data_IF_658286544368
#
_entry.id   IF_658286544368
#
_cell.length_a   1.000
_cell.length_b   1.000
_cell.length_c   1.000
_cell.angle_alpha   90.00
_cell.angle_beta   90.00
_cell.angle_gamma   90.00
#
_symmetry.space_group_name_H-M   'P 1'
#
loop_
_entity.id
_entity.type
_entity.pdbx_description
1 polymer ?
#
# COMPACT_ATOMS: atom_id res chain seq x y z
N UNK A 1 23.78 -31.98 1.50
CA UNK A 1 21.89 -32.30 0.85
C UNK A 1 21.30 -32.59 2.51
N UNK A 2 20.63 -31.76 2.73
CA UNK A 2 19.60 -32.36 4.38
C UNK A 2 18.46 -32.45 3.48
N UNK A 3 17.86 -34.10 3.52
CA UNK A 3 16.89 -34.95 3.04
C UNK A 3 15.37 -34.01 3.82
N UNK A 4 14.58 -33.08 3.33
CA UNK A 4 13.51 -32.12 3.27
C UNK A 4 12.42 -33.76 3.71
N UNK A 5 11.79 -33.71 4.79
CA UNK A 5 10.87 -34.87 5.06
C UNK A 5 10.07 -35.09 4.27
N UNK A 6 9.58 -35.62 3.54
CA UNK A 6 7.55 -35.96 2.57
C UNK A 6 7.17 -36.12 3.97
N UNK A 7 6.19 -35.14 3.45
CA UNK A 7 4.91 -35.27 4.18
C UNK A 7 4.21 -36.07 3.50
N UNK A 8 3.50 -37.08 4.35
CA UNK A 8 2.93 -37.94 3.37
C UNK A 8 1.81 -36.99 2.70
N UNK A 9 1.35 -37.99 1.81
CA UNK A 9 -0.27 -37.48 1.20
C UNK A 9 -1.27 -37.63 1.17
N UNK A 10 -1.48 -37.09 2.30
CA UNK A 10 -3.41 -37.10 3.06
C UNK A 10 -4.24 -36.85 1.82
N UNK A 11 -4.75 -37.17 1.44
CA UNK A 11 -6.29 -36.81 0.89
C UNK A 11 -6.43 -35.25 1.01
N UNK A 12 -6.21 -34.68 -0.33
CA UNK A 12 -6.94 -33.52 -0.17
C UNK A 12 -8.49 -33.22 0.42
N UNK A 13 -8.35 -32.59 1.77
CA UNK A 13 -9.77 -32.12 2.25
C UNK A 13 -10.63 -31.46 1.70
N UNK A 14 -11.54 -31.47 1.32
CA UNK A 14 -12.51 -30.40 0.33
C UNK A 14 -12.54 -29.41 1.89
N UNK A 15 -13.19 -28.18 1.26
CA UNK A 15 -13.75 -27.34 2.17
C UNK A 15 -15.31 -27.22 2.52
N UNK A 16 -15.85 -28.20 1.95
CA UNK A 16 -16.79 -28.82 3.18
C UNK A 16 -16.33 -29.70 4.36
N UNK A 17 -15.31 -30.47 3.96
CA UNK A 17 -14.82 -31.57 5.32
C UNK A 17 -14.19 -30.59 6.15
N UNK A 18 -13.37 -29.57 5.77
CA UNK A 18 -12.57 -28.41 6.36
C UNK A 18 -13.84 -27.58 7.25
N UNK A 19 -15.23 -27.51 6.78
CA UNK A 19 -16.21 -26.67 7.74
C UNK A 19 -16.82 -27.54 8.48
N UNK A 20 -17.00 -28.71 8.65
CA UNK A 20 -17.05 -29.81 9.31
C UNK A 20 -16.31 -30.34 10.47
N UNK A 21 -15.36 -30.25 10.60
CA UNK A 21 -14.07 -30.50 11.44
C UNK A 21 -14.34 -29.91 12.37
N UNK A 22 -14.97 -29.00 12.76
CA UNK A 22 -14.60 -27.67 13.90
C UNK A 22 -15.72 -26.63 13.51
N UNK A 23 -16.65 -26.59 15.34
CA UNK A 23 -17.35 -26.05 14.98
C UNK A 23 -17.04 -24.44 15.12
N UNK A 24 -18.27 -23.57 14.21
CA UNK A 24 -17.92 -22.10 13.60
C UNK A 24 -18.13 -21.66 15.21
N UNK A 25 -18.77 -22.16 16.27
CA UNK A 25 -19.14 -21.79 17.71
C UNK A 25 -18.06 -21.25 18.17
N UNK A 26 -17.62 -22.62 18.87
CA UNK A 26 -16.22 -22.70 19.39
C UNK A 26 -15.08 -21.74 18.47
N UNK A 27 -14.70 -21.91 17.44
CA UNK A 27 -13.91 -20.99 16.74
C UNK A 27 -14.18 -19.14 16.93
N UNK A 28 -14.78 -18.79 16.53
CA UNK A 28 -15.52 -17.52 16.84
C UNK A 28 -16.14 -17.65 18.44
N UNK A 29 -15.88 -18.07 19.19
CA UNK A 29 -15.99 -17.49 20.76
C UNK A 29 -14.72 -17.74 21.43
N UNK A 30 -13.62 -18.30 20.68
CA UNK A 30 -12.33 -18.50 21.12
C UNK A 30 -11.81 -17.27 20.92
N UNK A 31 -11.57 -16.79 18.97
CA UNK A 31 -10.89 -15.79 18.53
C UNK A 31 -12.28 -14.47 19.78
N UNK A 32 -12.96 -14.27 20.01
CA UNK A 32 -13.83 -13.41 20.34
C UNK A 32 -13.26 -12.94 21.78
N UNK A 33 -12.84 -13.88 22.31
CA UNK A 33 -12.43 -14.10 23.96
C UNK A 33 -11.26 -13.39 23.90
N UNK A 34 -10.35 -13.94 22.86
CA UNK A 34 -9.26 -13.54 23.12
C UNK A 34 -8.88 -11.85 22.56
N UNK A 35 -9.84 -11.83 21.47
CA UNK A 35 -10.05 -10.26 21.42
C UNK A 35 -10.11 -8.95 22.47
N UNK A 36 -11.24 -9.39 22.99
CA UNK A 36 -11.78 -8.95 24.54
C UNK A 36 -10.36 -8.69 25.36
N UNK A 37 -9.60 -9.18 25.82
CA UNK A 37 -8.29 -9.27 26.19
C UNK A 37 -6.91 -8.63 25.46
N UNK A 38 -6.80 -9.43 24.64
CA UNK A 38 -5.70 -8.76 23.63
C UNK A 38 -5.49 -8.22 22.56
N UNK A 39 -6.86 -7.60 21.63
CA UNK A 39 -7.08 -6.95 20.82
C UNK A 39 -6.56 -5.76 20.60
N UNK A 40 -5.99 -5.22 20.08
CA UNK A 40 -6.11 -3.59 19.95
C UNK A 40 -7.27 -2.90 19.64
N UNK A 41 -7.49 -1.97 20.82
CA UNK A 41 -8.46 -1.58 20.83
C UNK A 41 -8.33 0.02 20.46
N UNK A 42 -7.03 0.85 20.55
CA UNK A 42 -6.78 2.15 20.34
C UNK A 42 -5.88 2.97 19.34
N UNK A 43 -6.27 1.68 18.08
CA UNK A 43 -6.11 2.26 16.89
C UNK A 43 -6.79 3.70 16.40
N UNK A 44 -6.27 4.53 16.03
CA UNK A 44 -6.95 6.03 15.80
C UNK A 44 -8.06 6.02 15.11
N UNK A 45 -8.42 5.13 13.96
CA UNK A 45 -9.72 5.02 12.87
C UNK A 45 -10.73 3.88 14.04
N UNK A 46 -10.13 3.36 14.98
CA UNK A 46 -11.32 2.44 15.40
C UNK A 46 -12.49 3.59 16.84
N UNK A 47 -11.63 4.55 16.92
CA UNK A 47 -11.98 5.43 18.33
C UNK A 47 -13.72 5.68 17.76
N UNK A 48 -14.17 6.40 16.78
CA UNK A 48 -15.37 6.70 16.53
C UNK A 48 -16.32 6.26 15.69
N UNK A 49 -15.39 4.99 15.11
CA UNK A 49 -16.27 4.03 14.11
C UNK A 49 -16.91 4.79 12.35
N UNK A 50 -16.40 6.29 12.40
CA UNK A 50 -16.55 6.85 11.36
C UNK A 50 -16.48 5.99 9.86
N UNK A 51 -17.49 5.84 9.17
CA UNK A 51 -17.04 4.96 7.93
C UNK A 51 -16.14 6.00 6.80
N UNK A 52 -15.76 6.90 6.81
CA UNK A 52 -14.96 7.69 6.34
C UNK A 52 -13.66 7.13 6.73
N UNK A 53 -13.05 7.41 8.24
CA UNK A 53 -12.06 7.03 8.82
C UNK A 53 -11.38 5.58 8.35
N UNK A 54 -12.50 5.40 8.50
CA UNK A 54 -12.39 3.57 8.83
C UNK A 54 -11.67 3.24 7.23
N UNK A 55 -12.51 3.77 6.23
CA UNK A 55 -12.00 3.56 4.74
C UNK A 55 -10.66 4.06 4.56
N UNK A 56 -10.29 5.48 4.72
CA UNK A 56 -8.76 5.80 5.07
C UNK A 56 -8.11 5.18 5.28
N UNK A 57 -8.51 4.48 6.92
CA UNK A 57 -7.33 3.21 7.18
C UNK A 57 -7.13 2.04 6.00
N UNK A 58 -8.08 1.74 6.45
CA UNK A 58 -8.12 0.37 4.99
C UNK A 58 -7.38 0.60 4.02
N UNK A 59 -7.52 1.80 3.12
CA UNK A 59 -6.92 2.12 1.84
C UNK A 59 -5.38 2.36 2.16
N UNK A 60 -5.20 3.10 3.46
CA UNK A 60 -3.64 2.80 3.52
C UNK A 60 -2.72 2.16 4.30
N UNK A 61 -3.65 0.84 4.89
CA UNK A 61 -3.31 -0.40 5.69
C UNK A 61 -2.98 -1.47 4.46
N UNK A 62 -2.99 -1.16 3.40
CA UNK A 62 -2.58 -1.64 2.66
C UNK A 62 -1.34 -2.33 1.82
N UNK A 63 -0.51 -3.43 2.41
CA UNK A 63 0.53 -3.65 1.82
C UNK A 63 1.50 -2.72 2.75
N UNK A 64 0.99 -1.78 3.98
CA UNK A 64 1.78 -0.76 4.82
C UNK A 64 1.39 -1.48 5.97
N UNK A 65 2.64 -1.32 6.95
CA UNK A 65 2.36 -1.91 8.38
C UNK A 65 1.51 -0.72 9.19
N UNK A 66 0.96 -1.15 10.54
CA UNK A 66 -0.05 -0.13 11.10
C UNK A 66 0.98 0.88 11.96
N UNK A 67 2.32 0.90 12.23
CA UNK A 67 3.31 1.80 12.98
C UNK A 67 3.69 2.26 11.78
N UNK A 68 4.03 2.58 10.59
CA UNK A 68 3.92 3.59 9.23
C UNK A 68 2.92 4.12 9.08
N UNK A 69 1.61 3.99 9.13
CA UNK A 69 0.41 4.27 8.66
C UNK A 69 -0.29 5.34 9.69
N UNK A 70 -0.34 5.43 11.16
CA UNK A 70 -0.97 5.97 11.83
C UNK A 70 -0.61 7.40 11.86
N UNK A 71 1.29 7.65 11.38
CA UNK A 71 1.68 9.33 11.76
C UNK A 71 0.82 9.84 10.37
N UNK A 72 0.81 9.06 8.82
CA UNK A 72 -0.09 9.31 7.94
C UNK A 72 -1.44 9.55 7.77
N UNK A 73 -1.97 8.67 8.83
CA UNK A 73 -3.47 9.19 8.69
C UNK A 73 -4.02 9.99 9.82
N UNK A 74 -3.23 10.51 10.97
CA UNK A 74 -3.48 11.81 11.33
C UNK A 74 -3.13 12.62 10.71
N UNK A 75 -2.25 12.90 9.81
CA UNK A 75 -1.72 13.60 9.67
C UNK A 75 -2.87 14.38 8.47
N UNK A 76 -3.06 13.37 7.42
CA UNK A 76 -4.46 13.23 6.34
C UNK A 76 -5.51 13.97 6.36
N UNK A 77 -6.05 13.00 7.91
CA UNK A 77 -7.37 13.41 8.59
C UNK A 77 -7.37 14.69 9.05
N UNK A 78 -6.76 15.39 9.53
CA UNK A 78 -5.96 17.20 10.16
C UNK A 78 -6.32 17.70 8.54
N UNK A 79 -6.00 17.33 7.36
CA UNK A 79 -5.96 18.15 5.99
C UNK A 79 -7.64 17.46 5.49
N UNK A 80 -7.94 16.58 5.57
CA UNK A 80 -8.59 15.85 5.14
C UNK A 80 -9.85 15.21 5.99
N UNK A 81 -10.74 16.17 6.66
CA UNK A 81 -11.56 15.65 7.93
C UNK A 81 -13.05 14.76 7.69
N UNK A 82 -13.29 14.74 6.17
CA UNK A 82 -14.23 13.90 5.75
C UNK A 82 -14.51 14.02 3.80
N UNK A 83 -15.17 13.13 3.65
CA UNK A 83 -15.14 13.01 2.20
C UNK A 83 -15.53 14.19 1.21
N UNK A 84 -16.13 14.95 1.76
CA UNK A 84 -16.65 15.90 1.03
C UNK A 84 -15.39 17.06 0.40
N UNK A 85 -14.47 17.22 1.42
CA UNK A 85 -13.15 17.52 1.72
C UNK A 85 -12.13 17.35 0.73
N UNK A 86 -11.99 15.76 0.87
CA UNK A 86 -11.04 15.14 0.05
C UNK A 86 -11.78 15.28 -1.21
N UNK A 87 -13.00 14.92 -1.99
CA UNK A 87 -13.57 14.82 -3.15
C UNK A 87 -13.17 16.23 -4.11
N UNK A 88 -13.17 17.57 -2.89
CA UNK A 88 -12.72 18.94 -3.65
C UNK A 88 -11.35 19.52 -3.38
N UNK A 89 -10.59 18.26 -3.25
CA UNK A 89 -9.21 18.57 -3.30
C UNK A 89 -8.60 18.31 -4.75
N UNK A 90 -7.67 19.30 -4.81
CA UNK A 90 -6.53 19.14 -6.14
C UNK A 90 -5.76 17.64 -5.55
N UNK A 91 -5.59 16.51 -6.62
CA UNK A 91 -5.07 15.49 -6.39
C UNK A 91 -3.62 15.70 -5.86
N UNK A 92 -2.97 16.16 -6.91
CA UNK A 92 -1.42 16.98 -6.18
C UNK A 92 -1.34 17.32 -4.67
N UNK A 93 -2.42 17.73 -4.12
CA UNK A 93 -2.24 18.50 -2.63
C UNK A 93 -2.73 16.98 -1.83
N UNK A 94 -3.76 15.75 -2.73
CA UNK A 94 -3.73 14.25 -1.93
C UNK A 94 -2.50 13.13 -1.95
N UNK A 95 -1.91 13.89 -3.01
CA UNK A 95 -0.82 13.10 -3.46
C UNK A 95 0.48 13.56 -2.87
N UNK A 96 0.76 14.81 -2.33
CA UNK A 96 1.48 15.64 -1.33
C UNK A 96 1.17 14.88 0.18
N UNK A 97 0.29 14.88 0.54
CA UNK A 97 -0.04 14.26 2.06
C UNK A 97 -0.05 12.94 2.00
N UNK A 98 0.15 12.23 0.71
CA UNK A 98 0.63 10.89 0.77
C UNK A 98 2.10 10.20 0.74
N UNK A 99 2.32 11.37 0.11
CA UNK A 99 4.20 11.40 0.11
C UNK A 99 4.96 10.33 1.04
N UNK A 100 5.72 9.49 0.81
CA UNK A 100 6.40 8.75 1.52
C UNK A 100 5.84 7.10 1.76
N UNK A 101 4.36 6.95 1.84
CA UNK A 101 3.44 5.67 1.92
C UNK A 101 3.44 4.81 1.04
N UNK A 102 3.97 5.47 -0.09
CA UNK A 102 3.79 4.26 -1.70
C UNK A 102 2.69 4.15 -2.26
N UNK A 103 2.83 3.15 -2.98
CA UNK A 103 1.98 2.38 -3.85
C UNK A 103 0.79 3.62 -4.29
N UNK A 104 0.90 4.84 -4.60
CA UNK A 104 0.36 5.78 -4.97
C UNK A 104 -1.17 5.61 -5.72
N UNK A 105 -0.76 4.60 -6.37
CA UNK A 105 -2.29 4.60 -6.83
C UNK A 105 -3.68 4.69 -5.94
N UNK A 106 -3.42 3.72 -4.91
CA UNK A 106 -4.24 3.59 -3.93
C UNK A 106 -4.60 5.34 -3.43
N UNK A 107 -3.64 6.37 -3.38
CA UNK A 107 -4.18 7.79 -3.49
C UNK A 107 -4.94 8.32 -4.29
N UNK A 108 -4.78 8.15 -5.44
CA UNK A 108 -5.39 8.61 -6.39
C UNK A 108 -6.92 7.70 -6.70
N UNK A 109 -6.54 6.48 -6.45
CA UNK A 109 -8.03 6.07 -6.68
C UNK A 109 -9.13 6.29 -5.12
N UNK A 110 -8.53 6.65 -4.15
CA UNK A 110 -8.81 7.00 -2.67
C UNK A 110 -9.55 8.22 -3.03
N UNK A 111 -8.98 9.23 -3.84
CA UNK A 111 -9.32 10.84 -4.31
C UNK A 111 -10.56 10.42 -5.39
N UNK A 112 -10.68 9.90 -6.38
CA UNK A 112 -11.49 9.45 -7.30
C UNK A 112 -12.98 8.81 -6.90
N UNK A 113 -12.77 7.72 -5.59
CA UNK A 113 -13.42 7.42 -5.34
C UNK A 113 -14.30 8.20 -4.26
N UNK A 114 -13.80 9.18 -3.52
CA UNK A 114 -14.18 10.34 -3.15
C UNK A 114 -15.12 11.26 -3.92
N UNK A 115 -14.40 11.62 -4.45
CA UNK A 115 -15.57 12.30 -6.10
C UNK A 115 -16.67 11.76 -6.04
N UNK A 116 -16.58 10.22 -6.51
CA UNK A 116 -18.20 9.32 -6.88
C UNK A 116 -19.10 9.33 -5.59
N UNK A 117 -18.57 8.85 -4.07
CA UNK A 117 -18.99 9.42 -2.99
C UNK A 117 -19.94 10.43 -2.99
N UNK A 118 -19.21 11.89 -3.21
CA UNK A 118 -19.53 13.15 -3.30
C UNK A 118 -21.05 13.75 -4.28
N UNK A 119 -20.48 12.87 -5.74
CA UNK A 119 -21.72 13.01 -6.68
C UNK A 119 -22.40 12.19 -6.63
N UNK A 120 -22.85 10.84 -6.77
CA UNK A 120 -23.62 9.94 -6.78
C UNK A 120 -24.15 9.35 -5.71
N UNK A 121 -23.37 9.33 -4.53
CA UNK A 121 -23.64 9.44 -2.89
C UNK A 121 -24.06 10.46 -2.41
N UNK A 122 -24.40 12.18 -2.52
CA UNK A 122 -24.56 13.02 -1.74
C UNK A 122 -23.62 13.15 -0.57
N UNK A 123 -22.41 12.80 -0.81
CA UNK A 123 -21.33 12.86 0.23
C UNK A 123 -21.72 11.88 1.27
N UNK A 124 -22.40 10.92 0.84
CA UNK A 124 -22.83 9.77 2.31
C UNK A 124 -21.94 8.44 1.77
N UNK A 125 -21.51 7.63 2.92
CA UNK A 125 -20.79 6.81 2.17
C UNK A 125 -21.91 5.48 2.02
N UNK A 126 -21.49 4.80 1.16
CA UNK A 126 -22.67 3.91 0.63
C UNK A 126 -22.98 2.48 1.53
N UNK A 127 -23.61 2.04 2.21
CA UNK A 127 -24.09 0.88 3.24
C UNK A 127 -24.18 -0.12 2.02
N UNK A 128 -24.47 -0.39 0.86
CA UNK A 128 -24.55 -1.73 -0.05
C UNK A 128 -23.36 -2.06 -0.29
N UNK A 129 -22.92 -3.21 -0.21
CA UNK A 129 -21.81 -4.33 -0.84
C UNK A 129 -21.24 -3.90 -2.00
N UNK A 130 -22.35 -3.97 -3.02
CA UNK A 130 -21.60 -3.64 -4.32
C UNK A 130 -21.41 -2.47 -4.90
N UNK A 131 -22.57 -1.45 -4.37
CA UNK A 131 -21.90 -0.11 -4.29
C UNK A 131 -20.69 0.51 -3.75
N UNK A 132 -20.28 -0.23 -2.44
CA UNK A 132 -18.97 0.24 -2.08
C UNK A 132 -17.73 -0.70 -2.74
N UNK A 133 -18.67 -2.15 -3.21
CA UNK A 133 -17.13 -2.45 -4.34
C UNK A 133 -17.12 -2.02 -5.77
N UNK A 134 -17.83 -1.32 -6.25
CA UNK A 134 -17.83 -0.46 -7.48
C UNK A 134 -16.73 0.64 -6.98
N UNK A 135 -16.34 0.95 -6.15
CA UNK A 135 -15.00 2.06 -5.87
C UNK A 135 -14.23 2.00 -6.21
N UNK A 136 -13.40 2.54 -6.76
CA UNK A 136 -11.98 2.62 -7.01
C UNK A 136 -11.04 2.35 -6.15
N UNK A 137 -10.20 1.24 -6.07
CA UNK A 137 -9.49 0.99 -4.99
C UNK A 137 -9.75 0.27 -3.95
N UNK A 138 -11.19 -0.38 -3.79
CA UNK A 138 -12.05 -1.13 -3.15
C UNK A 138 -12.39 -2.62 -3.64
N UNK A 139 -11.36 -3.44 -3.11
CA UNK A 139 -11.75 -5.13 -3.48
C UNK A 139 -12.74 -6.40 -2.22
N UNK A 140 -12.99 -6.63 -2.37
CA UNK A 140 -14.16 -7.81 -1.81
C UNK A 140 -13.60 -7.45 0.01
N UNK A 141 -12.31 -7.99 -0.05
CA UNK A 141 -12.11 -7.52 1.55
C UNK A 141 -12.21 -6.15 2.03
N UNK A 142 -11.91 -5.13 1.39
CA UNK A 142 -11.73 -3.98 1.66
C UNK A 142 -13.66 -3.50 2.11
N UNK A 143 -14.14 -4.38 0.76
CA UNK A 143 -15.17 -3.47 1.29
C UNK A 143 -16.13 -4.41 2.51
N UNK A 144 -15.78 -5.64 2.62
CA UNK A 144 -15.87 -6.45 3.99
C UNK A 144 -15.74 -5.45 5.03
N UNK A 145 -14.30 -5.01 5.44
CA UNK A 145 -13.68 -4.61 6.20
C UNK A 145 -14.42 -3.32 6.75
N UNK A 146 -14.66 -2.25 5.84
CA UNK A 146 -15.64 -0.94 5.84
C UNK A 146 -16.95 -1.13 6.61
N UNK A 147 -17.53 -2.28 6.19
CA UNK A 147 -19.00 -2.52 6.23
C UNK A 147 -19.41 -3.31 7.19
N UNK A 148 -18.48 -4.21 8.24
CA UNK A 148 -18.23 -4.58 8.93
C UNK A 148 -17.82 -4.13 10.21
N UNK A 149 -17.09 -2.89 10.12
CA UNK A 149 -16.41 -2.23 10.88
C UNK A 149 -17.22 -0.97 11.55
N UNK A 150 -17.70 -0.20 9.71
CA UNK A 150 -18.45 0.91 10.14
C UNK A 150 -19.81 0.28 10.33
N UNK A 151 -20.35 -0.26 9.67
CA UNK A 151 -21.85 -0.31 9.31
C UNK A 151 -22.47 -1.55 10.38
N UNK A 152 -21.47 -2.41 11.00
CA UNK A 152 -21.65 -3.81 11.57
C UNK A 152 -22.57 -4.64 10.72
N UNK A 153 -22.35 -4.71 9.69
CA UNK A 153 -22.38 -5.88 8.93
C UNK A 153 -21.76 -7.19 8.67
N UNK A 154 -22.51 -8.26 8.35
CA UNK A 154 -21.85 -9.19 8.63
C UNK A 154 -21.15 -9.80 7.46
N UNK A 155 -20.20 -9.16 7.30
CA UNK A 155 -19.39 -9.76 5.83
C UNK A 155 -17.76 -9.67 6.63
N UNK A 156 -17.13 -11.22 5.99
CA UNK A 156 -15.85 -11.36 6.09
C UNK A 156 -14.39 -10.77 5.52
N UNK A 157 -13.95 -10.85 6.14
CA UNK A 157 -11.71 -10.15 5.63
C UNK A 157 -11.60 -11.11 5.32
N UNK A 158 -10.57 -11.37 4.35
CA UNK A 158 -9.70 -11.57 3.67
C UNK A 158 -8.27 -11.01 3.51
N UNK A 159 -7.73 -10.63 4.62
CA UNK A 159 -6.71 -10.29 4.00
C UNK A 159 -5.07 -10.60 4.43
N UNK A 160 -3.77 -10.42 3.88
CA UNK A 160 -2.97 -10.84 4.19
C UNK A 160 -2.86 -11.89 5.98
N UNK A 161 -3.18 -11.29 7.00
CA UNK A 161 -3.37 -11.51 7.91
C UNK A 161 -4.24 -13.21 8.08
N UNK A 162 -5.32 -12.76 8.29
CA UNK A 162 -6.58 -13.48 7.89
C UNK A 162 -6.29 -14.65 6.93
N UNK A 163 -6.08 -14.75 5.89
CA UNK A 163 -5.58 -15.94 4.79
C UNK A 163 -4.44 -17.07 5.63
N UNK A 164 -2.97 -16.03 6.14
CA UNK A 164 -2.12 -17.02 6.84
C UNK A 164 -3.01 -17.86 7.88
N UNK A 165 -4.08 -17.20 8.93
CA UNK A 165 -3.99 -17.73 10.12
C UNK A 165 -4.84 -19.12 9.82
N UNK A 166 -6.14 -18.54 8.42
CA UNK A 166 -6.70 -19.82 7.92
C UNK A 166 -5.89 -21.02 7.40
N UNK A 167 -5.13 -20.71 6.19
CA UNK A 167 -3.64 -21.51 5.98
C UNK A 167 -3.56 -22.61 6.84
N UNK A 168 -3.26 -21.90 7.89
CA UNK A 168 -2.23 -22.60 9.07
C UNK A 168 -3.32 -23.86 9.75
N UNK A 169 -4.05 -22.99 9.89
CA UNK A 169 -5.38 -23.54 11.29
C UNK A 169 -5.89 -24.62 10.48
N UNK A 170 -6.38 -24.70 9.23
CA UNK A 170 -6.36 -25.98 8.64
C UNK A 170 -5.69 -26.41 7.88
N UNK A 171 -3.94 -26.16 7.67
CA UNK A 171 -3.23 -26.97 7.08
C UNK A 171 -3.38 -27.08 5.57
N UNK A 172 -4.12 -26.34 4.51
CA UNK A 172 -4.57 -25.97 3.72
C UNK A 172 -2.80 -26.11 2.64
N UNK A 173 -3.04 -26.55 2.20
CA UNK A 173 -1.68 -26.87 1.02
C UNK A 173 -1.81 -26.68 -0.14
N UNK A 174 -0.93 -26.39 -1.12
CA UNK A 174 -1.03 -25.75 -2.56
C UNK A 174 -0.74 -24.37 -2.52
N UNK A 175 -1.22 -23.83 -3.50
CA UNK A 175 -0.84 -21.83 -3.71
C UNK A 175 -2.61 -21.67 -3.49
N UNK A 176 -2.13 -20.81 -2.32
CA UNK A 176 -3.13 -20.50 -1.76
C UNK A 176 -3.67 -19.39 -2.40
N UNK A 177 -3.02 -18.36 -3.55
CA UNK A 177 -3.05 -17.45 -3.85
C UNK A 177 -3.61 -17.81 -5.92
N UNK A 178 -4.05 -18.54 -5.78
CA UNK A 178 -4.67 -19.27 -7.02
C UNK A 178 -6.28 -18.72 -7.00
N UNK A 179 -6.72 -19.39 -8.05
CA UNK A 179 -8.13 -18.71 -8.16
C UNK A 179 -8.84 -19.49 -6.97
N UNK A 180 -8.78 -20.56 -7.42
CA UNK A 180 -9.33 -22.14 -6.34
C UNK A 180 -8.75 -21.97 -4.82
N UNK A 181 -7.89 -21.62 -4.18
CA UNK A 181 -7.39 -21.03 -3.08
C UNK A 181 -8.20 -20.09 -1.96
N UNK A 182 -8.13 -19.25 -3.33
CA UNK A 182 -8.67 -17.99 -2.62
C UNK A 182 -10.62 -18.63 -2.81
N UNK A 183 -11.31 -19.10 -3.43
CA UNK A 183 -12.44 -19.14 -3.37
C UNK A 183 -12.44 -20.43 -2.38
N UNK A 184 -11.23 -21.09 -1.95
CA UNK A 184 -11.78 -22.11 -0.76
C UNK A 184 -11.47 -21.13 0.60
N UNK A 185 -10.46 -20.26 0.81
CA UNK A 185 -10.15 -19.28 1.74
C UNK A 185 -11.57 -18.69 2.18
N UNK A 186 -11.87 -17.74 1.24
CA UNK A 186 -13.46 -17.30 0.94
C UNK A 186 -14.67 -18.22 1.83
N UNK A 187 -14.74 -18.94 1.09
CA UNK A 187 -15.84 -20.09 1.49
C UNK A 187 -15.44 -20.69 3.34
N UNK A 188 -14.16 -20.38 3.69
CA UNK A 188 -13.74 -21.28 5.16
C UNK A 188 -14.19 -19.87 6.41
N UNK A 189 -13.69 -18.62 5.46
CA UNK A 189 -14.00 -16.95 6.39
C UNK A 189 -15.34 -16.71 6.09
N UNK A 190 -16.25 -17.36 5.24
CA UNK A 190 -17.54 -16.87 5.35
C UNK A 190 -18.32 -17.78 6.51
N UNK A 191 -18.32 -19.12 6.24
CA UNK A 191 -18.25 -20.00 7.49
C UNK A 191 -18.37 -19.46 8.80
N UNK A 192 -17.20 -19.17 8.79
CA UNK A 192 -16.73 -18.48 10.02
C UNK A 192 -17.39 -17.53 11.01
N UNK A 193 -17.12 -16.12 10.48
CA UNK A 193 -17.98 -15.29 10.43
C UNK A 193 -19.36 -15.06 11.16
N UNK A 194 -19.19 -14.18 12.01
CA UNK A 194 -20.59 -14.79 13.33
C UNK A 194 -21.79 -13.78 12.28
N UNK A 195 -23.23 -13.91 12.23
CA UNK A 195 -24.44 -13.95 11.82
C UNK A 195 -24.99 -12.51 12.12
N UNK A 196 -24.11 -11.89 13.67
CA UNK A 196 -24.82 -10.79 14.19
C UNK A 196 -23.83 -9.91 14.11
N UNK A 197 -23.97 -8.72 13.45
CA UNK A 197 -22.94 -7.74 12.79
C UNK A 197 -22.23 -7.34 13.84
N UNK A 198 -22.53 -7.22 15.00
CA UNK A 198 -21.48 -6.54 15.42
C UNK A 198 -20.37 -7.05 16.77
N UNK A 199 -20.63 -8.89 16.23
CA UNK A 199 -19.98 -9.84 16.92
C UNK A 199 -18.73 -10.17 15.67
N UNK A 200 -19.35 -9.86 14.32
CA UNK A 200 -18.37 -9.79 12.54
C UNK A 200 -17.48 -8.77 13.12
N UNK A 201 -17.82 -7.55 13.27
CA UNK A 201 -16.63 -6.81 13.44
C UNK A 201 -15.41 -6.69 14.33
N UNK A 202 -15.97 -7.23 15.79
CA UNK A 202 -15.17 -7.33 16.59
C UNK A 202 -14.42 -8.72 16.21
N UNK A 203 -14.87 -10.04 15.22
CA UNK A 203 -14.28 -10.91 14.97
C UNK A 203 -13.51 -10.74 13.92
N UNK A 204 -13.65 -9.47 12.93
CA UNK A 204 -12.40 -9.41 12.06
C UNK A 204 -11.68 -8.95 12.43
N UNK A 205 -11.60 -8.00 13.18
CA UNK A 205 -10.35 -6.96 13.71
C UNK A 205 -9.64 -8.32 14.61
N UNK A 206 -10.19 -9.43 15.11
CA UNK A 206 -9.64 -10.54 16.27
C UNK A 206 -8.59 -10.85 14.94
N UNK A 207 -9.64 -11.65 14.00
CA UNK A 207 -8.61 -12.49 13.26
C UNK A 207 -7.57 -11.77 12.33
N UNK A 208 -7.50 -10.16 12.22
CA UNK A 208 -6.15 -9.32 11.50
C UNK A 208 -5.60 -9.13 12.44
N UNK A 209 -5.60 -8.90 14.03
CA UNK A 209 -4.98 -9.15 14.89
C UNK A 209 -4.23 -10.21 15.27
N UNK A 210 -4.75 -11.48 15.37
CA UNK A 210 -3.92 -12.83 15.63
C UNK A 210 -3.11 -12.91 14.98
N UNK A 211 -3.29 -12.62 13.46
CA UNK A 211 -2.45 -12.66 12.05
C UNK A 211 -1.52 -11.47 12.45
N UNK A 212 -1.57 -10.43 13.04
CA UNK A 212 -0.18 -9.45 12.92
C UNK A 212 0.93 -9.70 14.33
N UNK A 213 0.02 -10.17 15.36
CA UNK A 213 0.96 -10.22 16.65
C UNK A 213 1.06 -11.51 17.28
N UNK A 214 0.38 -12.48 16.85
CA UNK A 214 0.28 -13.95 17.15
C UNK A 214 0.73 -15.21 16.18
N UNK A 215 -0.08 -15.02 14.85
CA UNK A 215 0.36 -15.95 14.29
C UNK A 215 0.96 -14.94 13.13
N UNK A 216 2.24 -14.48 13.72
CA UNK A 216 3.29 -13.95 12.59
C UNK A 216 4.01 -15.10 11.31
N UNK A 217 4.87 -14.05 10.22
CA UNK A 217 4.55 -14.75 8.99
C UNK A 217 5.93 -15.92 9.69
N UNK A 218 7.30 -15.00 10.51
CA UNK A 218 7.98 -15.96 10.93
C UNK A 218 7.97 -16.24 12.54
N UNK A 219 8.27 -17.12 13.24
CA UNK A 219 8.29 -17.26 14.33
C UNK A 219 6.93 -16.89 14.96
N UNK A 220 6.02 -18.02 14.52
CA UNK A 220 4.31 -17.66 15.41
C UNK A 220 4.48 -17.82 16.99
N UNK A 221 3.84 -17.08 17.17
CA UNK A 221 3.45 -17.32 18.77
C UNK A 221 2.30 -18.41 19.30
N UNK A 222 2.49 -19.28 19.23
CA UNK A 222 1.35 -20.51 18.42
C UNK A 222 1.01 -21.23 20.88
N UNK A 223 1.99 -20.59 21.50
CA UNK A 223 1.32 -20.78 22.45
C UNK A 223 0.30 -20.01 23.60
N UNK A 224 0.23 -18.80 22.51
CA UNK A 224 -0.77 -17.51 23.13
C UNK A 224 -1.63 -17.63 21.58
N UNK A 225 -1.68 -18.75 20.90
CA UNK A 225 -2.98 -18.28 20.12
C UNK A 225 -4.08 -18.76 20.80
N UNK A 226 -5.16 -18.64 20.85
CA UNK A 226 -6.50 -18.46 21.13
C UNK A 226 -7.52 -20.22 20.14
N UNK A 227 -6.64 -20.02 19.10
CA UNK A 227 -7.16 -21.18 18.26
C UNK A 227 -6.08 -22.45 18.27
N UNK A 228 -5.30 -22.92 19.51
CA UNK A 228 -4.00 -23.53 18.86
C UNK A 228 -4.54 -25.05 19.36
N UNK A 229 -5.59 -25.09 20.19
CA UNK A 229 -5.79 -26.36 20.45
C UNK A 229 -6.29 -27.35 19.26
N UNK A 230 -6.97 -26.57 18.13
CA UNK A 230 -7.35 -27.64 17.16
C UNK A 230 -6.78 -27.02 15.73
N UNK A 231 -5.35 -25.91 16.01
CA UNK A 231 -4.54 -26.01 14.77
C UNK A 231 -3.92 -27.31 14.30
N UNK A 232 -4.08 -27.16 12.72
CA UNK A 232 -3.90 -28.84 12.30
C UNK A 232 -1.99 -28.04 12.03
N UNK A 233 -1.98 -27.40 11.28
CA UNK A 233 -0.39 -27.19 10.96
C UNK A 233 0.38 -26.95 12.52
N UNK A 234 -0.14 -26.69 13.40
CA UNK A 234 0.68 -26.64 14.89
C UNK A 234 0.57 -28.17 15.59
N UNK A 235 -0.34 -28.75 15.36
CA UNK A 235 -0.42 -30.30 15.76
C UNK A 235 0.84 -30.86 15.06
N UNK A 236 0.97 -30.48 13.27
CA UNK A 236 1.86 -31.41 12.44
C UNK A 236 3.29 -30.64 12.87
N UNK A 237 3.76 -29.63 13.84
CA UNK A 237 4.89 -29.20 13.91
C UNK A 237 5.36 -28.16 12.72
N UNK A 238 4.74 -27.94 11.69
CA UNK A 238 4.84 -26.92 10.45
C UNK A 238 4.17 -26.33 9.94
N UNK A 239 4.09 -24.98 11.11
CA UNK A 239 3.20 -23.76 11.23
C UNK A 239 4.11 -23.04 10.25
N UNK A 240 5.28 -22.53 10.20
CA UNK A 240 6.09 -22.28 8.93
C UNK A 240 5.99 -22.77 7.52
N UNK A 241 5.55 -23.90 7.18
CA UNK A 241 5.65 -23.87 6.03
C UNK A 241 4.02 -23.81 5.41
N UNK A 242 2.88 -23.19 6.31
CA UNK A 242 1.78 -22.16 5.77
C UNK A 242 1.83 -21.12 6.03
N UNK A 243 1.29 -20.43 5.10
CA UNK A 243 1.13 -21.00 3.65
C UNK A 243 2.47 -21.15 2.31
N UNK A 244 2.43 -22.23 1.97
CA UNK A 244 3.53 -22.68 1.12
C UNK A 244 4.35 -21.39 0.23
N UNK A 245 5.95 -21.44 1.16
CA UNK A 245 6.20 -20.45 0.22
C UNK A 245 6.44 -20.31 -0.80
N UNK A 246 5.76 -18.89 -1.40
CA UNK A 246 6.25 -18.55 -3.11
C UNK A 246 7.62 -18.47 -3.20
N UNK A 247 7.99 -19.03 -4.49
CA UNK A 247 9.31 -18.83 -5.34
C UNK A 247 9.42 -17.48 -5.39
N UNK A 248 10.46 -16.92 -4.64
CA UNK A 248 11.23 -15.80 -4.76
C UNK A 248 11.57 -15.29 -6.48
N UNK A 249 11.06 -14.47 -6.90
CA UNK A 249 11.65 -14.11 -8.20
C UNK A 249 12.80 -13.18 -7.66
N UNK A 250 13.94 -13.25 -8.39
CA UNK A 250 14.46 -12.36 -8.72
C UNK A 250 14.37 -11.10 -9.47
N UNK A 251 14.26 -9.81 -8.67
CA UNK A 251 13.78 -8.80 -8.78
C UNK A 251 14.79 -7.69 -9.90
N UNK A 252 14.34 -7.56 -11.53
CA UNK A 252 15.11 -7.27 -12.22
C UNK A 252 15.62 -6.01 -11.67
N UNK A 253 16.62 -5.28 -12.57
CA UNK A 253 17.50 -4.17 -12.37
C UNK A 253 16.90 -2.95 -13.40
N UNK A 254 16.66 -2.16 -13.25
CA UNK A 254 15.90 -0.99 -14.33
C UNK A 254 16.78 -0.15 -13.98
N UNK A 255 17.66 0.66 -14.90
CA UNK A 255 18.18 1.49 -14.46
C UNK A 255 17.94 3.25 -16.07
N UNK A 256 17.76 4.24 -15.04
CA UNK A 256 17.16 5.70 -15.57
C UNK A 256 18.64 6.71 -14.99
N UNK A 257 18.40 7.58 -16.32
CA UNK A 257 19.49 9.04 -15.48
C UNK A 257 17.84 9.90 -15.37
N UNK A 258 18.14 10.54 -14.30
CA UNK A 258 17.22 11.92 -13.58
C UNK A 258 18.26 13.02 -13.89
N UNK A 259 17.55 13.76 -15.18
CA UNK A 259 17.83 15.34 -15.81
C UNK A 259 17.52 15.80 -14.74
N UNK A 260 18.29 16.88 -13.75
CA UNK A 260 17.70 17.95 -12.78
C UNK A 260 18.79 19.45 -13.37
N UNK A 261 17.74 19.82 -14.24
CA UNK A 261 18.42 21.26 -15.38
C UNK A 261 18.06 22.23 -14.02
N UNK A 262 18.70 23.12 -14.02
CA UNK A 262 18.91 24.38 -13.52
C UNK A 262 18.72 25.59 -14.36
N UNK A 263 17.83 26.31 -14.02
CA UNK A 263 17.40 27.65 -14.55
C UNK A 263 19.08 28.71 -14.22
N UNK A 264 18.98 29.86 -14.64
CA UNK A 264 19.84 30.98 -14.57
C UNK A 264 19.28 31.69 -12.65
N UNK A 265 18.15 31.24 -12.57
CA UNK A 265 17.87 31.44 -11.20
C UNK A 265 17.92 30.78 -10.32
N UNK A 266 18.73 29.81 -10.43
CA UNK A 266 19.34 28.59 -9.75
C UNK A 266 17.63 27.45 -9.23
N UNK A 267 16.55 27.88 -10.14
CA UNK A 267 15.17 26.62 -10.08
C UNK A 267 15.19 25.26 -10.59
N UNK A 268 15.06 24.12 -9.83
CA UNK A 268 14.60 23.46 -10.69
C UNK A 268 14.07 22.80 -11.67
N UNK A 269 13.65 22.36 -12.71
CA UNK A 269 12.87 21.84 -13.71
C UNK A 269 12.11 20.69 -12.92
N UNK A 270 10.57 20.08 -12.72
CA UNK A 270 10.24 19.49 -12.63
C UNK A 270 9.08 18.96 -13.77
N UNK A 271 8.93 17.79 -13.53
CA UNK A 271 7.60 17.43 -14.52
C UNK A 271 6.66 16.42 -13.96
N UNK A 272 5.53 16.89 -14.48
CA UNK A 272 4.02 15.82 -13.94
C UNK A 272 4.38 14.60 -15.04
N UNK A 273 4.59 13.37 -14.30
CA UNK A 273 4.28 11.77 -14.46
C UNK A 273 3.25 11.88 -15.51
N UNK A 274 2.53 11.31 -16.07
CA UNK A 274 1.53 10.25 -16.68
C UNK A 274 0.97 9.53 -15.73
N UNK A 275 0.01 9.51 -15.34
CA UNK A 275 -1.14 9.12 -14.48
C UNK A 275 -0.87 7.47 -14.41
N UNK A 276 -0.33 6.81 -15.27
CA UNK A 276 0.04 5.34 -15.84
C UNK A 276 2.17 5.31 -15.49
N UNK A 277 1.75 4.09 -14.77
CA UNK A 277 3.41 3.45 -14.66
C UNK A 277 3.90 3.79 -13.53
N UNK A 278 5.36 3.70 -13.24
CA UNK A 278 6.25 4.43 -11.72
C UNK A 278 5.88 5.67 -11.67
N UNK A 279 5.63 5.87 -9.87
CA UNK A 279 5.30 7.04 -9.95
C UNK A 279 4.03 7.91 -10.52
N UNK A 280 3.03 7.31 -11.25
CA UNK A 280 2.03 8.42 -11.98
C UNK A 280 1.36 9.07 -11.07
N UNK A 281 1.37 10.36 -12.23
CA UNK A 281 0.46 11.93 -11.59
C UNK A 281 1.68 12.03 -10.28
N UNK A 282 2.55 12.08 -9.98
CA UNK A 282 4.01 12.42 -9.19
C UNK A 282 4.36 13.29 -10.22
N UNK A 283 4.98 14.53 -9.19
CA UNK A 283 5.66 15.24 -10.06
C UNK A 283 7.56 14.96 -9.71
N UNK A 284 8.57 14.76 -11.00
CA UNK A 284 9.45 14.31 -11.26
C UNK A 284 10.78 14.89 -11.49
N UNK A 285 12.31 14.82 -11.39
CA UNK A 285 12.97 15.19 -12.72
C UNK A 285 12.62 14.40 -13.83
N UNK A 286 12.79 15.31 -15.25
CA UNK A 286 12.73 14.41 -16.33
C UNK A 286 13.69 12.95 -16.49
N UNK A 287 13.15 12.20 -17.01
CA UNK A 287 14.24 10.69 -17.67
C UNK A 287 14.81 10.57 -18.53
N UNK A 288 15.74 10.45 -18.75
CA UNK A 288 16.33 9.48 -20.29
C UNK A 288 16.78 8.04 -19.76
N UNK A 289 16.88 7.87 -20.93
CA UNK A 289 17.50 6.38 -20.95
C UNK A 289 19.36 6.11 -20.95
N UNK A 290 19.69 4.84 -20.11
CA UNK A 290 21.37 4.94 -19.74
C UNK A 290 22.28 4.71 -21.03
N UNK A 291 23.06 5.30 -21.43
CA UNK A 291 23.82 5.44 -22.06
C UNK A 291 23.69 6.71 -23.23
N UNK A 292 22.15 7.84 -22.98
CA UNK A 292 22.56 8.89 -23.89
C UNK A 292 23.55 9.72 -23.41
N UNK A 293 23.99 10.55 -25.03
CA UNK A 293 24.63 11.73 -24.75
C UNK A 293 23.36 13.22 -23.94
N UNK A 294 23.89 12.98 -22.64
CA UNK A 294 22.18 14.00 -22.14
C UNK A 294 22.36 15.13 -22.34
N UNK A 295 23.42 15.84 -23.14
CA UNK A 295 23.51 17.28 -23.87
C UNK A 295 22.20 16.75 -24.84
N UNK A 296 22.45 15.98 -26.13
CA UNK A 296 21.98 15.69 -27.32
C UNK A 296 20.34 15.52 -26.57
N UNK A 297 20.46 14.98 -25.55
CA UNK A 297 19.04 14.33 -25.13
C UNK A 297 18.41 15.25 -24.86
N UNK A 298 18.92 16.46 -24.31
CA UNK A 298 17.55 17.54 -23.91
C UNK A 298 17.71 18.69 -24.94
N UNK A 299 18.43 18.38 -26.39
CA UNK A 299 18.05 19.34 -27.48
C UNK A 299 17.22 18.22 -28.28
N UNK A 300 16.91 17.05 -27.94
CA UNK A 300 16.31 16.37 -29.18
C UNK A 300 14.94 15.95 -28.29
N UNK A 301 14.67 15.33 -26.81
CA UNK A 301 13.65 15.90 -26.15
C UNK A 301 12.77 16.48 -25.71
N UNK A 302 13.32 18.09 -25.19
CA UNK A 302 13.14 18.88 -24.62
C UNK A 302 13.42 20.09 -25.31
N UNK A 303 13.95 19.77 -26.49
CA UNK A 303 14.54 21.35 -27.56
C UNK A 303 15.15 21.93 -26.80
N UNK A 304 15.71 21.93 -25.87
CA UNK A 304 16.92 22.97 -25.18
C UNK A 304 18.33 22.74 -25.20
N UNK A 305 19.41 23.64 -25.41
CA UNK A 305 20.61 23.45 -25.14
C UNK A 305 20.95 23.17 -23.50
N UNK A 306 21.72 22.66 -23.04
CA UNK A 306 21.73 21.95 -21.78
C UNK A 306 23.08 21.69 -21.21
N UNK A 307 24.05 22.35 -20.60
CA UNK A 307 25.42 21.83 -20.62
C UNK A 307 25.34 21.91 -19.30
N UNK A 308 26.19 19.94 -18.96
CA UNK A 308 26.94 19.35 -17.85
C UNK A 308 27.50 20.12 -17.07
N UNK A 309 26.87 19.84 -15.81
CA UNK A 309 27.56 20.09 -14.51
C UNK A 309 28.40 19.21 -13.42
N UNK A 310 27.56 18.06 -13.56
CA UNK A 310 27.85 17.24 -12.52
C UNK A 310 27.07 16.15 -12.43
N UNK A 311 27.74 14.84 -12.05
CA UNK A 311 26.90 13.74 -11.85
C UNK A 311 27.13 13.81 -10.26
N UNK A 312 25.53 13.16 -10.03
CA UNK A 312 25.17 13.08 -8.35
C UNK A 312 25.84 11.40 -8.04
N UNK A 313 26.36 10.82 -7.13
CA UNK A 313 26.04 9.31 -6.89
C UNK A 313 24.33 8.59 -7.08
N UNK A 314 24.96 7.35 -7.47
CA UNK A 314 23.85 6.50 -8.10
C UNK A 314 22.94 6.66 -6.80
N UNK A 315 21.31 6.23 -6.87
CA UNK A 315 20.73 6.07 -6.01
C UNK A 315 19.56 4.40 -6.13
N UNK A 316 19.94 3.68 -5.74
CA UNK A 316 18.64 2.69 -5.43
C UNK A 316 17.55 2.66 -4.89
N UNK A 317 16.67 2.53 -5.41
CA UNK A 317 14.83 2.53 -4.92
C UNK A 317 14.14 1.54 -5.33
N UNK A 318 14.28 0.49 -4.64
CA UNK A 318 13.42 -0.97 -4.49
C UNK A 318 12.02 -0.59 -4.28
N UNK A 319 11.57 -1.63 -5.87
CA UNK A 319 9.81 -1.20 -5.96
C UNK A 319 9.49 -2.72 -5.88
N UNK A 320 8.13 -2.83 -6.01
CA UNK A 320 7.65 -4.27 -5.98
C UNK A 320 8.20 -5.39 -6.97
N UNK A 321 8.09 -5.17 -7.97
CA UNK A 321 8.85 -5.70 -8.90
C UNK A 321 10.28 -5.97 -9.45
N UNK A 322 10.72 -4.61 -9.19
CA UNK A 322 12.10 -4.34 -9.56
C UNK A 322 13.00 -3.56 -8.62
N UNK A 323 14.02 -3.09 -8.88
CA UNK A 323 15.18 -2.75 -8.15
C UNK A 323 15.23 -1.64 -9.16
N UNK A 324 14.79 0.02 -9.14
CA UNK A 324 15.20 0.93 -9.50
C UNK A 324 16.78 1.74 -9.55
N UNK A 325 17.32 1.80 -10.34
CA UNK A 325 18.73 2.52 -10.30
C UNK A 325 18.44 3.62 -11.13
N UNK A 326 18.96 5.11 -10.22
CA UNK A 326 18.64 6.44 -10.53
C UNK A 326 20.40 7.05 -10.48
N UNK A 327 20.36 7.42 -12.21
CA UNK A 327 21.54 8.35 -11.92
C UNK A 327 21.54 9.60 -11.97
N UNK A 328 21.42 10.38 -11.09
CA UNK A 328 21.24 11.81 -11.03
C UNK A 328 22.03 12.70 -11.79
N UNK A 329 22.05 13.64 -12.88
CA UNK A 329 22.78 14.65 -13.36
C UNK A 329 22.38 15.78 -13.35
N UNK A 330 22.93 17.19 -12.86
CA UNK A 330 23.10 18.39 -12.81
C UNK A 330 23.22 18.80 -14.04
N UNK A 331 22.73 19.60 -15.06
CA UNK A 331 22.58 20.56 -15.74
C UNK A 331 22.11 21.89 -16.17
N UNK A 332 22.35 23.00 -16.34
CA UNK A 332 22.70 24.51 -16.86
C UNK A 332 21.83 24.55 -18.01
N UNK A 333 20.86 25.49 -18.53
CA UNK A 333 20.48 26.08 -19.14
C UNK A 333 20.28 27.39 -19.75
N UNK A 334 19.99 28.30 -20.54
CA UNK A 334 20.21 29.38 -20.59
C UNK A 334 18.61 30.21 -20.34
N UNK A 335 18.81 31.49 -19.87
CA UNK A 335 17.34 32.08 -19.84
C UNK A 335 16.33 31.82 -20.86
N UNK A 336 16.58 32.28 -21.90
CA UNK A 336 15.67 31.58 -23.22
C UNK A 336 14.94 30.48 -22.97
N UNK A 337 16.39 29.34 -23.09
CA UNK A 337 15.70 27.68 -22.89
C UNK A 337 14.88 27.53 -21.76
N UNK A 338 14.95 28.18 -20.64
CA UNK A 338 14.46 27.59 -19.32
C UNK A 338 12.92 27.99 -19.64
N UNK A 339 12.93 29.48 -20.36
CA UNK A 339 10.96 30.15 -20.61
C UNK A 339 10.50 28.79 -21.86
N UNK A 340 11.01 28.40 -22.50
CA UNK A 340 10.73 26.97 -23.54
C UNK A 340 10.14 25.87 -22.75
N UNK A 341 10.81 25.74 -21.34
CA UNK A 341 10.20 24.84 -20.78
C UNK A 341 9.42 24.81 -19.79
N UNK A 342 8.64 25.72 -19.80
CA UNK A 342 7.95 25.71 -18.64
C UNK A 342 6.37 25.59 -19.50
N UNK A 343 5.36 24.90 -18.83
CA UNK A 343 4.27 24.47 -19.30
C UNK A 343 2.90 23.97 -18.26
N UNK A 344 1.89 23.34 -18.31
CA UNK A 344 0.88 22.55 -17.52
C UNK A 344 1.46 21.29 -16.76
N UNK A 345 2.09 21.04 -17.23
CA UNK A 345 2.87 19.72 -17.02
C UNK A 345 4.34 20.28 -16.53
N UNK A 346 4.90 21.23 -16.61
CA UNK A 346 6.65 21.06 -16.29
C UNK A 346 6.53 22.69 -15.50
N UNK A 347 7.45 22.73 -14.68
CA UNK A 347 7.41 23.88 -13.83
C UNK A 347 8.74 23.98 -13.52
N UNK A 348 9.45 25.02 -13.44
CA UNK A 348 10.35 25.75 -12.01
C UNK A 348 10.22 25.70 -11.17
N UNK A 349 11.13 24.94 -9.76
CA UNK A 349 10.63 25.46 -8.51
C UNK A 349 11.92 25.53 -8.02
N UNK A 350 12.01 26.17 -6.82
CA UNK A 350 13.04 26.32 -5.78
C UNK A 350 12.91 25.33 -5.05
N UNK A 351 14.16 24.76 -5.19
CA UNK A 351 14.26 23.18 -4.09
C UNK A 351 13.63 23.37 -3.08
N UNK A 352 13.92 24.67 -2.21
CA UNK A 352 13.12 24.94 -0.93
C UNK A 352 12.11 24.81 -1.00
N UNK A 353 11.19 25.30 -1.72
CA UNK A 353 10.03 25.72 -1.90
C UNK A 353 9.26 24.95 -2.67
N UNK A 354 9.01 23.14 -2.67
CA UNK A 354 8.33 22.63 -3.35
C UNK A 354 6.71 22.87 -3.30
N UNK A 355 6.40 23.02 -2.47
CA UNK A 355 4.94 23.62 -2.09
C UNK A 355 4.13 22.37 -1.69
N UNK A 356 2.93 21.88 -2.10
CA UNK A 356 2.01 21.22 -2.20
C UNK A 356 2.10 20.12 -3.26
N UNK A 357 3.37 19.04 -3.59
CA UNK A 357 3.81 18.88 -5.20
C UNK A 357 3.78 17.40 -3.98
N UNK A 358 3.11 16.69 -4.79
CA UNK A 358 3.63 14.92 -4.38
C UNK A 358 5.06 14.50 -5.36
N UNK A 359 5.55 14.30 -4.28
CA UNK A 359 7.08 13.88 -5.02
C UNK A 359 7.36 12.04 -4.91
N UNK A 360 8.10 11.37 -5.83
CA UNK A 360 8.67 10.19 -5.14
C UNK A 360 9.56 10.07 -4.25
N UNK A 361 10.15 9.24 -2.98
CA UNK A 361 10.94 9.43 -2.43
C UNK A 361 12.52 9.68 -3.00
N UNK A 362 13.21 9.11 -4.21
CA UNK A 362 14.32 9.44 -4.31
C UNK A 362 14.33 10.98 -4.71
N UNK A 363 13.14 11.77 -5.96
CA UNK A 363 13.25 13.02 -5.90
C UNK A 363 13.10 14.12 -5.01
N UNK A 364 12.30 13.18 -3.97
CA UNK A 364 12.70 14.08 -2.37
C UNK A 364 14.27 14.53 -1.86
N UNK A 365 14.85 13.29 -2.08
CA UNK A 365 15.90 13.10 -1.19
C UNK A 365 17.30 13.95 -2.13
N UNK A 366 16.84 13.74 -3.63
CA UNK A 366 17.79 14.37 -4.08
C UNK A 366 17.68 16.45 -4.04
N UNK A 367 16.26 16.41 -4.29
CA UNK A 367 15.90 18.11 -4.16
C UNK A 367 16.07 18.50 -2.56
N UNK A 368 16.60 17.04 -1.29
CA UNK A 368 17.06 17.61 -0.18
C UNK A 368 19.17 18.04 -0.38
N UNK A 369 19.15 16.97 -1.52
CA UNK A 369 20.40 17.06 -1.07
C UNK A 369 21.32 18.33 -1.99
N UNK A 370 20.20 18.93 -3.17
CA UNK A 370 20.42 19.89 -3.66
C UNK A 370 20.45 21.25 -2.88
N UNK A 371 19.24 21.26 -2.07
CA UNK A 371 19.34 22.44 -1.08
C UNK A 371 20.74 22.21 -0.19
N UNK A 372 21.40 21.25 0.49
CA UNK A 372 22.11 21.28 1.31
C UNK A 372 23.43 21.79 0.52
N UNK A 373 23.78 21.44 -0.69
CA UNK A 373 24.62 22.00 -1.38
C UNK A 373 24.99 23.25 -1.47
N UNK A 374 24.27 23.65 -2.08
CA UNK A 374 23.66 25.59 -1.91
C UNK A 374 23.86 25.87 -0.45
N UNK A 375 23.76 25.86 0.60
CA UNK A 375 24.19 26.11 1.89
C UNK A 375 25.76 25.95 2.06
N UNK A 376 26.47 24.91 1.62
CA UNK A 376 27.49 24.50 2.25
C UNK A 376 28.30 25.29 0.97
N UNK A 377 27.89 26.22 -0.28
CA UNK A 377 28.57 26.67 -1.61
C UNK A 377 28.37 28.14 -0.71
N UNK A 378 27.88 29.00 0.04
CA UNK A 378 27.25 30.10 0.57
C UNK A 378 27.82 30.36 1.86
N UNK A 379 28.83 29.60 2.72
CA UNK A 379 29.54 29.93 3.45
C UNK A 379 31.35 29.27 3.15
#
# INVERSE_FOLDING_TARGET
MKDVPKVPAKQERTSRDLKSAYSRQWFSRAVLRWFKQHGRHDLPWQVDRDPYRIWVSEIMLQQTQVATVIPFFNRFLKRFPDVRTLARARVDTVLHFWTGLGYYARARNLHRAAQIIQNEHAGIFPVCFDDVLALPGIGKSTAGAILSLAFHRSYPILDGNVRRVLTRFYAISGDVSSVKGQEELWSLIQHLVPSKGGSAAAFNQAMMDIGATVCMRRKPKCLACPIRSHCTARALGSADSFPAPRKSRVRPHRMITMVILFDPKGRVLLERRPSEGIWGGLWSFPECVLDADIEKWCESALGVNATLRRALPRIEHGLTHFVLEIDPVLLTVSARDSDKLQSKTREWIRAEAVGKKGLPIPVKNILNQIVRMKNDSDR
#
